data_IF_733010443421
#
_entry.id   IF_733010443421
#
_cell.length_a   1.000
_cell.length_b   1.000
_cell.length_c   1.000
_cell.angle_alpha   90.00
_cell.angle_beta   90.00
_cell.angle_gamma   90.00
#
_symmetry.space_group_name_H-M   'P 1'
#
loop_
_entity.id
_entity.type
_entity.pdbx_description
1 polymer ?
#
# COMPACT_ATOMS: atom_id res chain seq x y z
N UNK A 1 -15.31 -29.21 -77.42
CA UNK A 1 -15.97 -30.73 -77.88
C UNK A 1 -16.39 -31.82 -76.38
N UNK A 2 -17.63 -31.66 -77.07
CA UNK A 2 -18.34 -32.76 -75.53
C UNK A 2 -17.46 -34.07 -75.61
N UNK A 3 -17.37 -34.59 -74.08
CA UNK A 3 -18.50 -36.26 -74.13
C UNK A 3 -18.04 -36.20 -72.73
N UNK A 4 -19.33 -36.63 -71.72
CA UNK A 4 -20.41 -37.53 -70.86
C UNK A 4 -19.51 -38.00 -69.73
N UNK A 5 -20.21 -37.70 -68.48
CA UNK A 5 -19.95 -38.87 -67.23
C UNK A 5 -20.36 -40.32 -67.24
N UNK A 6 -19.72 -41.06 -67.01
CA UNK A 6 -20.49 -42.22 -66.95
C UNK A 6 -20.39 -42.94 -65.55
N UNK A 7 -21.58 -43.20 -65.12
CA UNK A 7 -21.93 -43.98 -63.03
C UNK A 7 -21.62 -45.19 -63.30
N UNK A 8 -21.65 -46.08 -62.31
CA UNK A 8 -20.81 -46.86 -61.42
C UNK A 8 -21.72 -48.18 -62.03
N UNK A 9 -21.25 -49.79 -61.35
CA UNK A 9 -21.80 -50.51 -60.66
C UNK A 9 -21.49 -50.37 -59.10
N UNK A 10 -22.04 -50.40 -58.28
CA UNK A 10 -21.77 -50.81 -56.89
C UNK A 10 -21.44 -52.06 -56.65
N UNK A 11 -20.67 -52.57 -55.91
CA UNK A 11 -20.94 -53.87 -54.68
C UNK A 11 -19.92 -54.42 -53.88
N UNK A 12 -20.12 -54.52 -52.58
CA UNK A 12 -19.40 -55.26 -51.64
C UNK A 12 -18.38 -54.42 -50.61
N UNK A 13 -19.18 -53.75 -49.73
CA UNK A 13 -18.87 -54.63 -48.20
C UNK A 13 -17.63 -55.04 -48.22
N UNK A 14 -16.70 -54.50 -47.44
CA UNK A 14 -15.64 -54.28 -46.26
C UNK A 14 -14.69 -53.52 -46.39
N UNK A 15 -14.37 -52.75 -45.42
CA UNK A 15 -12.99 -52.59 -44.85
C UNK A 15 -12.95 -50.82 -44.30
N UNK A 16 -14.22 -50.32 -43.35
CA UNK A 16 -14.37 -49.38 -42.50
C UNK A 16 -13.37 -49.30 -41.11
N UNK A 17 -12.21 -49.45 -41.33
CA UNK A 17 -11.51 -49.03 -40.24
C UNK A 17 -9.69 -48.88 -40.55
N UNK A 18 -9.79 -48.16 -41.68
CA UNK A 18 -8.60 -48.03 -41.89
C UNK A 18 -8.02 -46.94 -42.32
N UNK A 19 -9.09 -45.77 -41.83
CA UNK A 19 -8.80 -44.44 -43.01
C UNK A 19 -8.80 -43.27 -41.55
N UNK A 20 -9.10 -43.98 -39.96
CA UNK A 20 -9.46 -42.99 -39.14
C UNK A 20 -7.99 -42.85 -38.29
N UNK A 21 -7.29 -43.41 -38.80
CA UNK A 21 -5.99 -43.64 -38.23
C UNK A 21 -4.50 -42.81 -38.65
N UNK A 22 -4.90 -42.48 -40.04
CA UNK A 22 -3.71 -41.61 -40.37
C UNK A 22 -3.84 -40.03 -40.46
N UNK A 23 -4.82 -39.87 -39.92
CA UNK A 23 -5.12 -38.28 -39.59
C UNK A 23 -4.22 -37.65 -37.78
N UNK A 24 -4.13 -38.23 -37.07
CA UNK A 24 -3.85 -38.41 -35.99
C UNK A 24 -2.22 -38.13 -35.38
N UNK A 25 -1.35 -37.95 -36.23
CA UNK A 25 0.01 -37.81 -36.29
C UNK A 25 1.06 -36.56 -36.58
N UNK A 26 -0.13 -35.38 -36.56
CA UNK A 26 0.64 -34.06 -36.38
C UNK A 26 -0.18 -33.21 -35.41
N UNK A 27 -0.13 -33.95 -34.43
CA UNK A 27 -0.11 -33.10 -33.16
C UNK A 27 1.33 -33.21 -32.79
N UNK A 28 2.11 -32.06 -33.55
CA UNK A 28 3.52 -31.74 -33.28
C UNK A 28 3.44 -30.94 -31.97
N UNK A 29 4.01 -32.11 -30.67
CA UNK A 29 4.09 -31.14 -29.44
C UNK A 29 5.14 -30.48 -29.62
N UNK A 30 4.87 -29.16 -29.78
CA UNK A 30 5.88 -28.04 -29.48
C UNK A 30 5.99 -27.62 -28.36
N UNK A 31 7.36 -28.17 -28.05
CA UNK A 31 8.22 -28.31 -26.39
C UNK A 31 8.22 -26.90 -25.93
N UNK A 32 7.34 -26.34 -25.60
CA UNK A 32 7.84 -25.20 -25.04
C UNK A 32 9.03 -24.71 -24.65
N UNK A 33 9.80 -23.83 -24.70
CA UNK A 33 11.12 -23.86 -24.53
C UNK A 33 11.22 -23.21 -23.44
N UNK A 34 11.46 -23.88 -22.07
CA UNK A 34 11.10 -23.34 -20.71
C UNK A 34 12.40 -22.36 -20.71
N UNK A 35 12.13 -21.08 -20.04
CA UNK A 35 12.91 -19.66 -20.46
C UNK A 35 13.50 -19.66 -19.24
N UNK A 36 14.83 -20.17 -18.91
CA UNK A 36 15.47 -19.67 -17.66
C UNK A 36 15.51 -18.30 -17.31
N UNK A 37 14.48 -18.48 -15.78
CA UNK A 37 14.47 -16.68 -15.09
C UNK A 37 16.04 -16.91 -14.32
N UNK A 38 16.65 -15.69 -14.20
CA UNK A 38 17.48 -15.55 -13.03
C UNK A 38 17.29 -14.33 -12.07
N UNK A 39 17.40 -14.39 -10.89
CA UNK A 39 16.75 -13.13 -9.94
C UNK A 39 18.27 -11.79 -9.79
N UNK A 40 17.89 -11.08 -9.61
CA UNK A 40 19.42 -10.47 -8.69
C UNK A 40 18.81 -8.56 -8.60
N UNK A 41 19.16 -7.99 -7.45
CA UNK A 41 18.76 -6.87 -7.04
C UNK A 41 19.87 -5.85 -7.88
N UNK A 42 19.51 -4.77 -7.99
CA UNK A 42 20.28 -3.03 -8.53
C UNK A 42 21.15 -3.31 -7.41
N UNK A 43 22.97 -3.32 -8.28
CA UNK A 43 24.07 -3.09 -7.22
C UNK A 43 25.23 -4.10 -7.21
N UNK A 44 24.38 -5.50 -7.66
CA UNK A 44 24.72 -6.82 -7.35
C UNK A 44 25.63 -7.40 -8.71
N UNK A 45 26.20 -8.13 -8.11
CA UNK A 45 26.67 -9.07 -9.60
C UNK A 45 26.00 -10.24 -10.03
N UNK A 46 25.39 -10.45 -10.97
CA UNK A 46 24.96 -11.32 -11.36
C UNK A 46 25.72 -12.38 -12.83
N UNK A 47 24.85 -13.66 -13.03
CA UNK A 47 25.67 -14.82 -13.55
C UNK A 47 24.50 -15.10 -14.75
N UNK A 48 24.34 -14.92 -16.62
CA UNK A 48 23.54 -15.76 -17.04
C UNK A 48 24.00 -16.92 -17.67
N UNK A 49 23.28 -18.31 -17.52
CA UNK A 49 24.19 -18.90 -17.91
C UNK A 49 24.27 -19.45 -19.74
N UNK A 50 24.42 -19.71 -20.16
CA UNK A 50 24.44 -20.40 -21.23
C UNK A 50 24.07 -21.87 -21.97
N UNK A 51 23.73 -22.25 -22.85
CA UNK A 51 23.91 -23.66 -23.15
C UNK A 51 25.05 -24.55 -23.82
N UNK A 52 26.57 -23.95 -23.81
CA UNK A 52 27.38 -24.49 -24.55
C UNK A 52 28.46 -24.66 -23.60
N UNK A 53 29.14 -25.51 -23.37
CA UNK A 53 30.68 -25.67 -22.92
C UNK A 53 31.41 -25.80 -24.09
N UNK A 54 32.35 -24.66 -24.61
CA UNK A 54 33.66 -25.02 -25.14
C UNK A 54 34.23 -26.10 -24.52
N UNK A 55 34.60 -27.39 -25.86
CA UNK A 55 36.15 -28.31 -24.80
C UNK A 55 37.03 -28.12 -25.02
N UNK A 56 37.75 -28.09 -23.72
CA UNK A 56 39.32 -28.25 -23.17
C UNK A 56 40.12 -28.42 -24.18
N UNK A 57 39.67 -29.04 -24.91
CA UNK A 57 41.01 -29.90 -26.60
C UNK A 57 40.43 -28.47 -27.66
N UNK A 58 39.49 -28.11 -27.23
CA UNK A 58 39.41 -26.96 -28.51
C UNK A 58 39.46 -25.12 -27.70
N UNK A 59 39.44 -24.09 -28.65
CA UNK A 59 39.52 -22.90 -27.98
C UNK A 59 38.40 -21.86 -29.15
N UNK A 60 37.94 -20.67 -27.90
CA UNK A 60 37.09 -19.85 -28.70
C UNK A 60 37.26 -19.71 -30.15
N UNK A 61 38.31 -19.80 -30.70
CA UNK A 61 39.04 -19.75 -32.55
C UNK A 61 38.07 -20.50 -33.11
N UNK A 62 37.19 -21.40 -32.81
CA UNK A 62 36.60 -22.04 -33.62
C UNK A 62 35.04 -21.83 -33.32
N UNK A 63 34.63 -20.73 -32.59
CA UNK A 63 33.17 -20.62 -31.97
C UNK A 63 32.95 -19.21 -32.46
N UNK A 64 32.15 -18.66 -33.07
CA UNK A 64 31.43 -17.32 -32.87
C UNK A 64 29.90 -17.49 -31.49
N UNK A 65 30.28 -16.46 -30.77
CA UNK A 65 29.69 -16.39 -29.28
C UNK A 65 29.07 -15.08 -29.15
N UNK A 66 27.26 -14.78 -29.13
CA UNK A 66 26.19 -13.57 -28.92
C UNK A 66 25.80 -13.91 -27.87
N UNK A 67 26.10 -12.58 -27.08
CA UNK A 67 25.14 -12.66 -26.35
C UNK A 67 24.46 -11.60 -26.57
N UNK A 68 22.75 -11.38 -26.52
CA UNK A 68 22.26 -10.10 -27.12
C UNK A 68 20.85 -10.08 -26.46
N UNK A 69 20.28 -8.87 -26.31
CA UNK A 69 18.67 -8.73 -26.10
C UNK A 69 18.34 -9.41 -27.04
N UNK A 70 18.55 -9.03 -28.74
CA UNK A 70 18.26 -9.17 -29.69
C UNK A 70 18.94 -8.87 -30.69
N UNK A 71 18.83 -9.26 -32.08
CA UNK A 71 19.54 -9.09 -33.07
C UNK A 71 20.45 -7.86 -33.32
N UNK A 72 19.78 -6.61 -32.76
CA UNK A 72 20.56 -5.42 -33.17
C UNK A 72 20.84 -5.04 -31.85
N UNK A 73 20.74 -5.49 -30.87
CA UNK A 73 20.83 -4.68 -29.21
C UNK A 73 22.11 -6.43 -28.56
N UNK A 74 23.25 -6.37 -29.33
CA UNK A 74 24.35 -7.01 -28.96
C UNK A 74 25.03 -6.80 -27.74
N UNK A 75 24.42 -7.57 -26.10
CA UNK A 75 26.02 -6.92 -25.52
C UNK A 75 27.14 -7.61 -25.47
N UNK A 76 27.51 -8.64 -26.02
CA UNK A 76 28.85 -8.47 -26.42
C UNK A 76 28.47 -9.65 -27.33
N UNK A 77 30.31 -9.68 -28.06
CA UNK A 77 30.45 -10.88 -29.34
C UNK A 77 31.45 -11.00 -29.13
N UNK A 78 32.11 -12.90 -29.20
CA UNK A 78 33.33 -13.20 -29.62
C UNK A 78 33.49 -13.89 -31.39
N UNK A 79 34.22 -13.55 -31.59
CA UNK A 79 35.10 -14.54 -33.02
C UNK A 79 36.20 -14.71 -32.96
N UNK A 80 36.88 -15.86 -33.66
CA UNK A 80 38.31 -16.24 -33.96
C UNK A 80 38.91 -16.08 -32.43
N UNK A 81 38.16 -16.03 -31.01
CA UNK A 81 39.60 -15.89 -29.90
C UNK A 81 38.99 -14.67 -29.25
N UNK A 82 38.96 -13.77 -29.98
CA UNK A 82 38.36 -12.36 -29.82
C UNK A 82 37.32 -11.58 -29.44
N UNK A 83 37.23 -10.46 -28.61
CA UNK A 83 35.65 -9.77 -28.47
C UNK A 83 35.89 -8.72 -29.53
N UNK A 84 35.13 -9.28 -30.60
CA UNK A 84 34.67 -7.94 -31.94
C UNK A 84 33.73 -7.07 -31.69
N UNK A 85 32.84 -7.12 -30.14
CA UNK A 85 31.88 -5.78 -30.13
C UNK A 85 31.47 -6.31 -28.34
N UNK A 86 31.32 -5.18 -28.32
CA UNK A 86 30.33 -4.80 -26.95
C UNK A 86 30.03 -3.65 -27.16
N UNK A 87 28.88 -3.31 -26.54
CA UNK A 87 27.48 -2.53 -26.68
C UNK A 87 28.30 -1.43 -25.45
N UNK A 88 28.34 -0.64 -25.28
CA UNK A 88 28.93 0.82 -24.33
C UNK A 88 28.09 0.83 -23.16
N UNK A 89 26.86 0.97 -23.14
CA UNK A 89 26.42 0.73 -21.69
C UNK A 89 26.86 -0.74 -20.54
N UNK A 90 27.37 -2.14 -21.18
CA UNK A 90 28.12 -2.97 -20.86
C UNK A 90 29.90 -3.06 -20.83
N UNK A 91 30.33 -1.55 -21.08
CA UNK A 91 31.74 -2.00 -20.87
C UNK A 91 31.86 -1.28 -19.71
N UNK A 92 33.13 -1.98 -19.11
CA UNK A 92 33.65 -2.53 -17.83
C UNK A 92 32.53 -2.75 -16.75
N UNK A 93 31.28 -3.27 -17.32
CA UNK A 93 30.23 -3.78 -16.71
C UNK A 93 29.70 -5.31 -16.61
N UNK A 94 30.33 -5.95 -17.56
CA UNK A 94 30.37 -7.36 -18.38
C UNK A 94 31.67 -7.78 -18.35
N UNK A 95 31.63 -9.32 -18.36
CA UNK A 95 32.72 -10.32 -18.74
C UNK A 95 32.27 -11.74 -19.56
N UNK A 96 32.50 -12.34 -19.92
CA UNK A 96 31.82 -13.79 -20.16
C UNK A 96 33.03 -14.69 -19.87
N UNK A 97 32.74 -15.88 -19.40
CA UNK A 97 33.61 -17.38 -19.11
C UNK A 97 34.10 -17.55 -20.07
N UNK A 98 35.31 -18.06 -20.62
CA UNK A 98 35.08 -18.34 -22.11
C UNK A 98 35.08 -19.90 -22.55
N UNK A 99 35.22 -20.84 -21.05
CA UNK A 99 34.54 -21.80 -21.25
C UNK A 99 33.41 -22.46 -21.44
N UNK A 100 32.62 -22.03 -20.04
CA UNK A 100 31.03 -22.17 -20.33
C UNK A 100 30.07 -21.39 -20.69
N UNK A 101 30.71 -19.84 -21.30
CA UNK A 101 30.07 -19.14 -22.16
C UNK A 101 29.15 -18.03 -21.40
N UNK A 102 29.61 -18.38 -20.07
CA UNK A 102 28.06 -17.75 -19.08
C UNK A 102 28.48 -15.82 -18.95
N UNK A 103 27.58 -15.37 -18.87
CA UNK A 103 27.86 -13.84 -19.22
C UNK A 103 27.62 -13.55 -17.26
N UNK A 104 28.59 -12.80 -17.24
CA UNK A 104 28.54 -11.67 -15.81
C UNK A 104 28.05 -10.00 -16.31
N UNK A 105 27.13 -9.79 -14.99
CA UNK A 105 27.04 -8.32 -15.17
C UNK A 105 27.55 -7.71 -14.08
N UNK A 106 27.73 -6.81 -13.70
CA UNK A 106 28.37 -6.09 -12.63
C UNK A 106 28.68 -4.35 -12.60
N UNK A 107 28.10 -4.19 -11.96
CA UNK A 107 27.19 -4.02 -11.47
C UNK A 107 25.61 -3.90 -12.24
N UNK A 108 24.84 -4.40 -11.71
CA UNK A 108 23.32 -4.57 -12.05
C UNK A 108 22.41 -3.51 -11.89
N UNK A 109 21.74 -2.80 -13.07
CA UNK A 109 20.91 -1.60 -13.31
C UNK A 109 19.24 -2.15 -13.39
N UNK A 110 18.38 -1.17 -13.24
CA UNK A 110 17.43 -1.71 -13.94
C UNK A 110 16.66 -2.07 -15.10
N UNK A 111 17.79 -1.26 -16.27
CA UNK A 111 17.75 -1.15 -17.32
C UNK A 111 18.17 -2.51 -18.06
N UNK A 112 18.82 -3.38 -17.47
CA UNK A 112 19.40 -4.63 -17.54
C UNK A 112 18.08 -5.83 -17.75
N UNK A 113 17.18 -5.37 -16.36
CA UNK A 113 15.63 -6.21 -16.91
C UNK A 113 15.25 -6.59 -18.03
N UNK A 114 15.29 -7.96 -18.52
CA UNK A 114 14.78 -8.28 -19.57
C UNK A 114 15.21 -9.65 -19.75
N UNK A 115 14.71 -10.15 -21.89
CA UNK A 115 15.43 -11.13 -22.02
C UNK A 115 17.01 -10.68 -22.76
N UNK A 116 17.81 -12.04 -22.55
CA UNK A 116 19.08 -12.29 -23.24
C UNK A 116 18.84 -13.42 -23.81
N UNK A 117 19.44 -13.91 -24.74
CA UNK A 117 20.27 -14.78 -25.87
C UNK A 117 21.66 -14.87 -25.54
N UNK A 118 21.82 -16.20 -25.16
CA UNK A 118 23.00 -16.80 -25.73
C UNK A 118 23.06 -17.65 -26.85
N UNK A 119 24.01 -16.95 -28.26
CA UNK A 119 23.46 -17.87 -29.69
C UNK A 119 25.01 -18.25 -29.66
N UNK A 120 25.78 -19.53 -30.01
CA UNK A 120 27.04 -20.35 -29.99
C UNK A 120 26.90 -20.95 -31.68
N UNK A 121 27.70 -20.22 -32.85
CA UNK A 121 28.10 -20.88 -33.61
C UNK A 121 29.02 -21.89 -33.75
N UNK A 122 29.34 -22.54 -34.62
CA UNK A 122 30.32 -23.52 -34.85
C UNK A 122 30.30 -23.55 -36.49
N UNK A 123 31.97 -23.47 -37.20
CA UNK A 123 31.69 -23.47 -38.56
C UNK A 123 30.54 -22.65 -39.10
N UNK A 124 29.69 -21.84 -38.58
CA UNK A 124 28.76 -20.83 -39.13
C UNK A 124 27.33 -22.07 -39.08
N UNK A 125 27.27 -23.01 -38.08
CA UNK A 125 26.21 -23.33 -37.93
C UNK A 125 25.87 -23.25 -36.46
N UNK A 126 24.52 -22.79 -36.07
CA UNK A 126 24.29 -22.55 -34.92
C UNK A 126 23.88 -23.88 -33.99
N UNK A 127 25.00 -23.86 -32.67
CA UNK A 127 24.81 -25.15 -31.82
C UNK A 127 24.31 -24.70 -30.56
N UNK A 128 24.19 -23.76 -29.94
CA UNK A 128 23.06 -23.45 -28.75
C UNK A 128 22.66 -22.10 -29.02
N UNK A 129 20.97 -21.97 -28.64
CA UNK A 129 20.47 -21.30 -29.06
C UNK A 129 19.84 -20.87 -27.47
N UNK A 130 19.78 -20.23 -26.39
CA UNK A 130 19.51 -20.37 -24.81
C UNK A 130 18.80 -18.91 -24.73
N UNK A 131 17.62 -19.18 -24.23
CA UNK A 131 17.06 -18.12 -24.03
C UNK A 131 17.00 -17.40 -22.24
N UNK A 132 17.32 -16.73 -21.57
CA UNK A 132 17.70 -16.06 -20.78
C UNK A 132 16.62 -14.92 -19.75
N UNK A 133 15.78 -14.83 -18.96
CA UNK A 133 15.09 -13.61 -18.59
C UNK A 133 15.83 -13.34 -17.29
N UNK A 134 16.31 -12.48 -17.10
CA UNK A 134 17.29 -11.53 -16.39
C UNK A 134 15.70 -10.60 -15.47
N UNK A 135 15.46 -10.62 -14.59
CA UNK A 135 14.62 -10.12 -13.75
C UNK A 135 15.07 -9.30 -12.63
N UNK A 136 15.07 -8.24 -12.53
CA UNK A 136 16.05 -6.91 -11.38
C UNK A 136 14.70 -6.45 -10.68
N UNK A 137 15.17 -6.36 -9.47
CA UNK A 137 14.90 -5.74 -8.18
C UNK A 137 15.70 -4.55 -7.95
N UNK A 138 14.54 -3.87 -7.47
CA UNK A 138 15.14 -2.66 -6.50
C UNK A 138 14.38 -2.31 -5.16
N UNK A 139 15.07 -2.24 -3.70
CA UNK A 139 14.51 -2.18 -2.51
C UNK A 139 13.72 -1.08 -2.56
N UNK A 140 12.73 -0.79 -2.20
CA UNK A 140 11.89 0.20 -1.54
C UNK A 140 12.21 0.93 -0.43
N UNK A 141 12.46 2.22 0.08
CA UNK A 141 12.31 3.04 0.94
C UNK A 141 11.19 2.18 2.64
N UNK A 142 12.21 2.11 3.23
CA UNK A 142 11.49 2.13 4.58
C UNK A 142 10.19 3.00 4.17
N UNK A 143 8.45 2.58 4.22
CA UNK A 143 7.51 3.58 4.10
C UNK A 143 7.64 4.63 5.23
N UNK A 144 7.27 5.70 4.79
CA UNK A 144 7.15 6.95 6.02
C UNK A 144 5.06 6.56 5.94
N UNK A 145 4.73 6.67 7.38
CA UNK A 145 3.06 6.66 7.81
C UNK A 145 3.05 7.88 8.32
N UNK A 146 2.40 8.97 7.65
CA UNK A 146 1.27 10.22 8.12
C UNK A 146 0.34 10.22 8.19
N UNK A 147 -0.24 11.02 9.27
CA UNK A 147 -1.73 11.02 9.72
C UNK A 147 -1.92 12.33 9.99
N UNK A 148 -3.02 13.05 9.11
CA UNK A 148 -3.33 14.45 8.92
C UNK A 148 -5.11 14.72 9.74
N UNK A 149 -5.40 15.47 10.79
CA UNK A 149 -6.72 15.31 10.92
C UNK A 149 -7.70 16.04 10.21
N UNK A 150 -8.68 15.09 9.44
CA UNK A 150 -9.58 16.09 8.77
C UNK A 150 -10.86 17.17 9.28
N UNK A 151 -10.98 16.18 10.06
CA UNK A 151 -12.18 16.89 11.03
C UNK A 151 -12.72 16.33 12.34
N UNK A 152 -12.87 16.60 13.25
CA UNK A 152 -12.80 16.50 14.52
C UNK A 152 -14.01 16.65 15.49
N UNK A 153 -14.69 15.95 16.24
CA UNK A 153 -15.66 16.10 16.92
C UNK A 153 -15.21 14.55 18.41
N UNK A 154 -16.02 14.86 19.31
CA UNK A 154 -16.56 14.49 20.59
C UNK A 154 -16.39 12.66 20.49
N UNK A 155 -16.63 12.58 19.09
CA UNK A 155 -17.63 11.25 18.92
C UNK A 155 -15.90 10.51 18.35
N UNK A 156 -15.94 11.53 17.13
CA UNK A 156 -15.19 10.94 16.02
C UNK A 156 -14.19 11.58 15.84
N UNK A 157 -13.21 11.18 15.59
CA UNK A 157 -11.66 12.00 14.27
C UNK A 157 -11.42 11.53 13.04
N UNK A 158 -11.76 11.85 12.18
CA UNK A 158 -11.67 12.29 10.83
C UNK A 158 -9.90 12.41 10.57
N UNK A 159 -9.61 11.16 9.85
CA UNK A 159 -7.57 11.09 9.68
C UNK A 159 -7.70 10.66 8.61
N UNK A 160 -7.10 11.41 7.34
CA UNK A 160 -6.48 11.41 6.34
C UNK A 160 -5.09 10.56 6.77
N UNK A 161 -4.94 9.33 6.29
CA UNK A 161 -3.33 8.43 6.95
C UNK A 161 -2.93 8.62 5.43
N UNK A 162 -1.01 9.03 5.50
CA UNK A 162 -0.92 8.46 3.73
C UNK A 162 0.22 7.82 3.85
N UNK A 163 0.25 6.79 3.72
CA UNK A 163 1.89 6.26 3.37
C UNK A 163 2.51 5.79 2.20
N UNK A 164 4.10 6.68 2.04
CA UNK A 164 4.51 6.94 1.01
C UNK A 164 6.04 5.81 0.95
N UNK A 165 6.83 6.07 -0.21
CA UNK A 165 7.60 4.73 -0.34
C UNK A 165 8.15 4.94 -1.64
N UNK A 166 9.83 5.17 -1.86
CA UNK A 166 10.41 5.43 -3.00
C UNK A 166 11.50 4.59 -3.26
N UNK A 167 11.85 4.48 -4.55
CA UNK A 167 13.11 4.47 -5.62
C UNK A 167 12.96 2.73 -5.72
N UNK A 168 12.03 2.21 -5.39
CA UNK A 168 11.96 0.66 -5.39
C UNK A 168 11.30 0.33 -7.25
N UNK A 169 11.66 -0.87 -7.11
CA UNK A 169 11.38 -1.70 -8.67
C UNK A 169 11.11 -3.57 -8.75
N UNK A 170 10.26 -3.91 -9.07
CA UNK A 170 8.89 -3.25 -10.27
C UNK A 170 7.73 -2.66 -9.39
N UNK A 171 6.76 -2.58 -10.62
CA UNK A 171 5.45 -1.67 -9.84
C UNK A 171 5.55 -2.23 -8.51
N UNK A 172 4.95 -1.64 -7.43
CA UNK A 172 4.58 -1.95 -6.04
C UNK A 172 3.05 -2.45 -5.59
N UNK A 173 2.71 -2.89 -4.65
CA UNK A 173 1.34 -3.09 -3.90
C UNK A 173 1.60 -2.39 -2.44
N UNK A 174 0.48 -1.30 -1.92
CA UNK A 174 0.42 -1.60 -0.95
C UNK A 174 -0.72 -2.33 -0.86
N UNK A 175 -0.72 -2.62 0.61
CA UNK A 175 -1.04 -3.50 1.56
C UNK A 175 -1.43 -3.00 3.20
N UNK A 176 -2.33 -3.14 4.30
CA UNK A 176 -1.91 -3.12 5.63
C UNK A 176 -3.02 -3.47 6.11
N UNK A 177 -3.47 -3.26 7.63
CA UNK A 177 -4.19 -4.14 8.53
C UNK A 177 -4.29 -2.73 9.70
N UNK A 178 -5.10 -2.46 10.01
CA UNK A 178 -5.89 -1.68 10.72
C UNK A 178 -6.31 -2.77 12.09
N UNK A 179 -5.76 -3.22 12.83
CA UNK A 179 -5.39 -3.57 14.49
C UNK A 179 -5.80 -5.48 13.87
N UNK A 180 -4.98 -5.96 13.20
CA UNK A 180 -4.75 -6.97 12.28
C UNK A 180 -6.58 -7.09 11.21
N UNK A 181 -7.04 -5.92 11.17
CA UNK A 181 -8.15 -6.03 10.02
C UNK A 181 -7.53 -5.56 8.68
N UNK A 182 -7.57 -6.12 7.54
CA UNK A 182 -7.09 -5.14 6.20
C UNK A 182 -7.60 -4.60 5.94
N UNK A 183 -7.15 -3.52 5.25
CA UNK A 183 -7.78 -2.32 4.52
C UNK A 183 -7.03 -2.15 3.31
N UNK A 184 -8.10 -1.38 2.44
CA UNK A 184 -7.98 -1.29 1.12
C UNK A 184 -6.93 0.17 1.14
N UNK A 185 -6.21 0.51 0.43
CA UNK A 185 -5.39 1.52 0.36
C UNK A 185 -5.45 2.25 -0.71
N UNK A 186 -6.37 3.40 -1.52
CA UNK A 186 -6.18 4.25 -2.50
C UNK A 186 -4.70 4.54 -3.23
N UNK A 187 -3.82 3.57 -3.67
CA UNK A 187 -2.53 3.68 -3.92
C UNK A 187 -1.99 4.36 -5.67
N UNK A 188 -1.65 5.42 -5.42
CA UNK A 188 -0.55 5.75 -6.73
C UNK A 188 0.96 5.57 -6.78
N UNK A 189 1.12 5.48 -7.95
CA UNK A 189 2.36 5.07 -8.19
C UNK A 189 2.93 6.00 -9.47
N UNK A 190 4.08 6.77 -9.15
CA UNK A 190 4.85 7.39 -9.77
C UNK A 190 5.75 6.70 -10.59
N UNK A 191 6.32 6.31 -12.31
CA UNK A 191 7.34 6.30 -12.68
C UNK A 191 8.11 7.12 -13.71
N UNK A 192 9.42 7.92 -14.28
CA UNK A 192 9.47 8.08 -15.10
C UNK A 192 9.37 7.29 -16.64
N UNK A 193 9.60 5.78 -16.28
CA UNK A 193 9.25 4.60 -17.66
C UNK A 193 9.15 3.56 -17.14
N UNK A 194 8.50 3.13 -17.92
CA UNK A 194 8.53 1.42 -17.49
C UNK A 194 10.02 0.56 -16.84
N UNK A 195 11.10 1.07 -17.12
CA UNK A 195 12.80 0.89 -16.27
C UNK A 195 13.14 1.48 -16.03
N UNK A 196 12.28 2.77 -14.79
CA UNK A 196 12.46 3.52 -13.70
C UNK A 196 12.15 2.68 -12.49
N UNK A 197 12.40 3.82 -11.03
CA UNK A 197 12.30 3.14 -10.21
C UNK A 197 10.94 3.92 -10.07
N UNK A 198 10.28 3.27 -9.33
CA UNK A 198 9.09 3.81 -8.80
C UNK A 198 8.89 4.36 -7.39
N UNK A 199 8.66 5.41 -7.30
CA UNK A 199 7.45 5.39 -6.00
C UNK A 199 6.14 5.75 -5.96
N UNK A 200 5.95 5.25 -4.68
CA UNK A 200 3.97 4.72 -4.24
C UNK A 200 3.83 5.80 -3.48
N UNK A 201 2.40 6.44 -3.04
CA UNK A 201 1.47 6.67 -2.17
C UNK A 201 0.10 6.08 -2.06
N UNK A 202 0.08 5.71 -0.78
CA UNK A 202 -1.21 5.48 -0.34
C UNK A 202 -2.16 6.06 0.95
N UNK A 203 -3.11 6.13 -0.13
CA UNK A 203 -4.21 7.33 1.52
C UNK A 203 -4.93 6.36 1.44
N UNK A 204 -5.29 6.76 2.92
CA UNK A 204 -6.84 5.96 3.53
C UNK A 204 -7.66 6.98 4.26
N UNK A 205 -8.58 7.08 4.48
CA UNK A 205 -9.65 8.17 4.99
C UNK A 205 -10.15 6.96 6.22
N UNK A 206 -9.63 7.06 7.79
CA UNK A 206 -10.42 6.55 8.56
C UNK A 206 -11.04 7.71 9.43
N UNK A 207 -12.07 6.69 10.65
CA UNK A 207 -12.68 7.70 11.44
C UNK A 207 -12.26 6.61 12.76
N UNK A 208 -11.37 7.93 13.12
CA UNK A 208 -10.57 7.22 14.60
C UNK A 208 -11.37 7.44 15.96
N UNK A 209 -12.60 5.98 16.75
CA UNK A 209 -13.39 6.84 18.17
C UNK A 209 -12.22 5.79 19.12
N UNK A 210 -11.38 5.21 18.75
CA UNK A 210 -10.35 5.17 19.85
C UNK A 210 -9.14 5.02 19.05
N UNK A 211 -7.80 4.78 20.14
CA UNK A 211 -6.22 4.38 19.86
C UNK A 211 -6.40 3.36 18.95
N UNK A 212 -5.98 3.29 18.02
CA UNK A 212 -6.06 2.21 16.49
C UNK A 212 -4.28 2.61 16.26
N UNK A 213 -3.77 1.24 15.92
CA UNK A 213 -2.89 0.59 15.25
C UNK A 213 -3.01 0.02 13.76
N UNK A 214 -2.53 1.33 12.61
CA UNK A 214 -2.36 1.35 11.09
C UNK A 214 -1.16 0.56 10.75
N UNK A 215 -0.72 -0.31 10.26
CA UNK A 215 0.41 -0.91 9.38
C UNK A 215 0.00 -0.86 8.23
N UNK A 216 0.90 0.05 7.46
CA UNK A 216 1.52 -0.04 5.95
C UNK A 216 2.54 -0.73 5.92
N UNK A 217 2.29 -1.64 4.34
CA UNK A 217 3.15 -2.50 3.70
C UNK A 217 3.58 -2.15 2.45
N UNK A 218 4.89 -2.07 1.91
CA UNK A 218 5.31 -2.22 0.52
C UNK A 218 5.26 -3.26 0.20
N UNK A 219 4.60 -3.99 -0.86
CA UNK A 219 5.05 -5.06 -1.23
C UNK A 219 5.64 -5.26 -3.34
N UNK A 220 6.79 -5.85 -2.99
CA UNK A 220 7.26 -6.26 -4.71
C UNK A 220 7.85 -7.36 -4.62
N UNK A 221 8.08 -8.00 -5.48
CA UNK A 221 8.66 -9.44 -6.15
C UNK A 221 8.98 -10.63 -4.97
N UNK A 222 7.90 -10.32 -3.86
CA UNK A 222 7.74 -11.03 -3.27
C UNK A 222 8.00 -10.95 -1.66
N UNK A 223 8.82 -9.75 -1.41
CA UNK A 223 9.56 -8.87 -0.94
C UNK A 223 8.66 -8.11 -0.34
N UNK A 224 8.67 -7.88 0.96
CA UNK A 224 7.43 -6.71 1.55
C UNK A 224 8.27 -5.79 2.88
N UNK A 225 8.37 -4.45 2.66
CA UNK A 225 8.67 -3.32 3.67
C UNK A 225 7.69 -2.81 4.28
N UNK A 226 7.76 -2.73 5.77
CA UNK A 226 6.62 -2.51 6.52
C UNK A 226 6.69 -1.14 7.70
N UNK A 227 5.99 -0.41 7.92
CA UNK A 227 5.75 0.62 8.83
C UNK A 227 4.67 0.92 9.86
N UNK A 228 4.43 0.45 11.17
CA UNK A 228 2.76 0.72 11.60
C UNK A 228 3.21 2.40 12.31
N UNK A 229 2.33 2.72 12.72
CA UNK A 229 2.05 4.14 13.59
C UNK A 229 0.82 3.65 14.38
N UNK A 230 1.05 4.53 15.51
CA UNK A 230 -0.47 4.36 16.46
C UNK A 230 -1.17 5.68 16.60
N UNK A 231 -2.36 5.90 15.58
CA UNK A 231 -3.21 7.16 15.99
C UNK A 231 -4.00 6.90 17.29
N UNK A 232 -3.83 8.15 17.74
CA UNK A 232 -4.83 8.50 19.12
C UNK A 232 -5.59 9.18 18.71
N UNK A 233 -6.63 8.55 19.55
CA UNK A 233 -7.86 9.46 19.54
C UNK A 233 -7.80 11.12 20.38
N UNK A 234 -7.81 12.38 19.45
CA UNK A 234 -7.48 13.56 20.54
C UNK A 234 -9.16 13.53 21.11
N UNK A 235 -9.11 13.95 22.62
CA UNK A 235 -10.04 13.69 23.74
C UNK A 235 -10.50 15.16 23.83
N UNK A 236 -10.06 16.30 23.50
CA UNK A 236 -10.57 17.59 23.54
C UNK A 236 -11.48 18.37 23.29
N UNK A 237 -12.56 17.84 24.68
CA UNK A 237 -14.03 18.10 24.32
C UNK A 237 -13.91 18.95 25.68
N UNK A 238 -14.42 20.27 25.23
CA UNK A 238 -14.80 20.88 26.66
C UNK A 238 -16.62 21.15 25.67
N UNK A 239 -17.52 20.27 26.39
CA UNK A 239 -18.72 20.02 26.00
C UNK A 239 -19.58 21.47 26.26
N UNK A 240 -19.84 22.20 25.52
CA UNK A 240 -20.71 23.43 26.32
C UNK A 240 -21.47 23.00 26.72
N UNK A 241 -21.46 23.84 28.16
CA UNK A 241 -22.77 23.60 29.59
C UNK A 241 -23.65 23.79 28.64
N UNK A 242 -24.57 22.46 28.84
CA UNK A 242 -26.34 22.93 28.06
C UNK A 242 -26.77 23.59 28.90
N UNK A 243 -27.16 24.64 28.12
CA UNK A 243 -28.39 25.17 28.97
C UNK A 243 -29.00 24.97 29.72
N UNK A 244 -29.60 25.39 30.95
CA UNK A 244 -30.54 24.15 31.95
C UNK A 244 -32.11 24.42 30.64
N UNK A 245 -32.65 23.66 31.19
CA UNK A 245 -34.55 23.62 30.27
C UNK A 245 -34.96 24.47 31.11
N UNK A 246 -35.69 25.51 29.84
CA UNK A 246 -36.37 26.41 29.96
C UNK A 246 -37.18 26.37 30.94
N UNK A 247 -37.69 25.09 31.24
CA UNK A 247 -38.74 24.83 32.74
C UNK A 247 -38.01 25.30 33.93
N UNK A 248 -36.49 25.34 33.70
CA UNK A 248 -35.65 25.20 35.45
C UNK A 248 -35.36 26.89 35.64
N UNK A 249 -35.17 27.51 34.26
CA UNK A 249 -35.05 28.79 34.24
C UNK A 249 -36.42 29.19 34.09
N UNK A 250 -37.45 29.50 33.79
CA UNK A 250 -39.04 29.83 34.31
C UNK A 250 -39.60 29.50 35.73
N UNK A 251 -39.03 28.12 36.23
CA UNK A 251 -39.53 27.79 37.70
C UNK A 251 -38.73 28.79 38.88
N UNK A 252 -37.13 29.20 38.37
CA UNK A 252 -36.53 30.23 39.19
C UNK A 252 -37.12 31.29 39.62
N UNK A 253 -37.75 31.76 37.95
CA UNK A 253 -37.99 33.36 38.18
C UNK A 253 -39.56 33.46 38.75
N UNK A 254 -40.44 32.40 38.66
CA UNK A 254 -41.05 32.25 39.47
C UNK A 254 -40.95 32.15 40.51
N UNK A 255 -40.06 31.16 41.37
CA UNK A 255 -40.36 31.13 42.79
C UNK A 255 -39.83 32.98 43.30
N UNK A 256 -38.61 33.54 42.35
CA UNK A 256 -38.45 34.54 43.01
C UNK A 256 -39.13 35.67 42.98
N UNK A 257 -40.70 35.61 42.05
CA UNK A 257 -41.07 37.02 41.68
C UNK A 257 -42.25 36.90 43.13
N UNK A 258 -42.89 35.72 43.27
CA UNK A 258 -43.87 35.19 44.59
C UNK A 258 -43.16 35.20 45.57
N UNK A 259 -42.01 35.12 46.12
CA UNK A 259 -40.89 35.69 47.15
C UNK A 259 -41.04 36.75 47.56
N UNK A 260 -40.73 37.84 46.07
CA UNK A 260 -41.05 39.39 46.15
C UNK A 260 -42.11 39.60 46.51
N UNK A 261 -43.29 39.36 46.33
CA UNK A 261 -44.40 39.27 46.73
C UNK A 261 -45.22 39.23 47.98
N UNK A 262 -44.68 38.03 48.15
CA UNK A 262 -44.85 37.30 49.80
C UNK A 262 -44.25 38.46 50.67
N UNK A 263 -43.07 39.11 50.78
CA UNK A 263 -42.31 40.09 51.70
C UNK A 263 -43.05 41.91 51.00
N UNK A 264 -43.18 42.16 49.72
CA UNK A 264 -44.38 43.31 50.07
C UNK A 264 -45.25 42.76 50.46
N UNK A 265 -46.00 41.93 50.46
CA UNK A 265 -47.35 42.17 51.15
C UNK A 265 -47.07 42.00 52.64
N UNK A 266 -46.04 40.77 53.29
CA UNK A 266 -45.48 41.43 54.50
C UNK A 266 -45.46 42.41 55.24
N UNK A 267 -45.00 43.23 54.49
CA UNK A 267 -44.29 44.82 54.69
C UNK A 267 -45.55 45.62 54.50
N UNK A 268 -46.81 45.67 54.11
CA UNK A 268 -47.79 46.04 53.76
C UNK A 268 -48.83 45.88 54.69
N UNK A 269 -48.82 44.29 55.03
CA UNK A 269 -49.97 43.90 56.38
C UNK A 269 -49.46 43.70 57.63
N UNK A 270 -48.01 43.99 57.89
CA UNK A 270 -47.58 44.43 59.54
C UNK A 270 -48.13 45.74 59.76
N UNK A 271 -48.59 45.63 60.62
CA UNK A 271 -48.96 47.07 61.10
C UNK A 271 -47.81 48.34 61.27
N UNK A 272 -47.37 48.94 61.37
CA UNK A 272 -46.48 50.14 61.66
C UNK A 272 -47.15 50.04 63.42
N UNK A 273 -46.67 49.34 64.02
CA UNK A 273 -46.84 49.44 65.79
C UNK A 273 -45.60 50.18 65.69
N UNK A 274 -46.09 51.31 66.73
CA UNK A 274 -44.99 51.97 67.11
C UNK A 274 -44.37 51.83 68.25
N UNK A 275 -42.93 52.55 68.74
CA UNK A 275 -42.24 52.29 69.80
C UNK A 275 -42.20 51.18 70.78
N UNK A 276 -41.38 50.58 70.18
CA UNK A 276 -40.26 49.60 71.78
C UNK A 276 -39.77 48.08 71.04
N UNK A 277 -39.19 48.66 70.26
CA UNK A 277 -37.84 47.05 70.49
C UNK A 277 -37.36 47.14 69.83
N UNK A 278 -35.90 47.44 70.00
CA UNK A 278 -34.72 47.56 69.20
C UNK A 278 -34.02 46.32 69.74
N UNK A 279 -34.37 45.51 70.00
CA UNK A 279 -33.71 43.97 70.70
C UNK A 279 -34.22 42.87 69.71
N UNK A 280 -35.25 42.71 69.31
CA UNK A 280 -36.07 42.00 68.09
C UNK A 280 -35.64 41.48 66.58
N UNK A 281 -35.39 42.64 66.05
CA UNK A 281 -35.23 43.05 64.39
C UNK A 281 -33.79 42.09 64.82
N UNK A 282 -32.70 42.32 65.26
CA UNK A 282 -30.92 42.19 65.24
C UNK A 282 -31.11 40.00 65.34
N UNK A 283 -32.01 40.04 65.83
CA UNK A 283 -31.95 38.35 66.19
C UNK A 283 -32.66 38.05 65.00
N UNK A 284 -33.83 38.20 64.16
CA UNK A 284 -34.53 38.03 63.46
C UNK A 284 -33.26 38.03 61.55
N UNK A 285 -32.74 39.11 61.91
CA UNK A 285 -31.62 39.21 60.70
C UNK A 285 -30.62 38.40 60.98
N UNK A 286 -29.85 38.39 62.12
CA UNK A 286 -29.44 36.92 62.28
C UNK A 286 -29.66 35.62 61.73
N UNK A 287 -31.18 35.25 62.12
CA UNK A 287 -31.36 34.21 61.61
C UNK A 287 -31.78 34.01 60.24
N UNK A 288 -31.60 35.34 59.42
CA UNK A 288 -32.11 35.01 58.04
C UNK A 288 -30.90 34.79 57.48
N UNK A 289 -29.41 35.89 58.15
CA UNK A 289 -28.53 35.86 57.75
C UNK A 289 -27.34 34.35 57.71
N UNK A 290 -27.94 33.75 58.89
CA UNK A 290 -27.58 32.29 58.58
C UNK A 290 -28.12 30.73 57.74
N UNK A 291 -29.26 31.61 57.80
CA UNK A 291 -29.85 30.78 56.54
C UNK A 291 -29.91 30.72 55.35
N UNK A 292 -29.34 32.11 55.04
CA UNK A 292 -29.20 32.31 53.28
C UNK A 292 -27.32 31.75 53.39
N UNK A 293 -26.81 32.03 54.57
CA UNK A 293 -25.15 31.73 54.05
C UNK A 293 -25.40 29.90 54.10
N UNK A 294 -26.22 29.14 54.92
CA UNK A 294 -26.36 27.56 54.58
C UNK A 294 -27.00 27.51 53.43
N UNK A 295 -27.82 28.12 53.09
CA UNK A 295 -28.68 27.41 51.31
C UNK A 295 -27.12 28.09 50.73
N UNK A 296 -26.35 29.00 50.68
CA UNK A 296 -25.23 29.52 49.79
C UNK A 296 -24.24 28.12 49.91
N UNK A 297 -23.99 27.55 51.31
CA UNK A 297 -22.74 26.75 51.33
C UNK A 297 -23.34 25.69 50.62
N UNK A 298 -25.07 25.16 50.91
CA UNK A 298 -25.23 24.01 50.44
C UNK A 298 -25.19 23.97 48.86
N UNK A 299 -25.29 25.44 48.22
CA UNK A 299 -25.22 25.72 46.27
C UNK A 299 -23.78 24.93 46.40
N UNK A 300 -23.06 26.06 47.26
CA UNK A 300 -21.76 25.88 46.78
C UNK A 300 -20.87 24.19 46.55
N UNK A 301 -21.18 23.49 48.26
CA UNK A 301 -20.68 22.01 48.55
C UNK A 301 -21.35 21.01 46.97
N UNK A 302 -22.47 21.68 46.31
CA UNK A 302 -23.08 20.60 45.23
C UNK A 302 -22.03 20.99 43.80
N UNK A 303 -21.80 22.23 43.91
CA UNK A 303 -20.56 22.69 43.07
C UNK A 303 -19.48 22.23 42.81
N UNK A 304 -19.07 21.70 43.98
CA UNK A 304 -17.87 21.55 43.88
C UNK A 304 -18.15 19.54 43.69
N UNK A 305 -19.21 18.81 44.96
CA UNK A 305 -19.55 18.01 44.18
C UNK A 305 -19.64 16.97 42.70
N UNK A 306 -19.72 18.09 41.73
CA UNK A 306 -20.27 18.24 40.28
C UNK A 306 -18.82 18.64 39.60
N UNK A 307 -17.63 18.70 40.32
CA UNK A 307 -16.04 19.27 39.95
C UNK A 307 -14.76 17.83 39.96
N UNK A 308 -15.32 16.77 40.41
CA UNK A 308 -14.70 15.39 40.73
C UNK A 308 -15.37 14.50 39.81
#
# INVERSE_FOLDING_TARGET
>A
MMCLPASPPALALRTWLGLGLFVLLCLGTGQALEKKVVKSKVGEKVRLPCCHEIPRSEGLREYRVYWQKNITDVVLAYSEGEMIRRHERYRNRTEMDPWNLTLWISPVEILDNGSYQCVVQRNSVVVCGESVILFVTADFSKPNVTAEVSAESCELTEMVITCSSHGGFPRPRISGALNNVSVEWNASWVSKSRFSPYNVTGKLVLNVTKDVNITCSVEYSGFAKSTSLLLKKTNDCVVPPVPPPYNVITASIIIVITFILALTLAVRYLPRHGENELESEDLALNKYRLEIKRFLTIKLARSWSTLR
#
